data_IF_510800599138
#
_entry.id   IF_510800599138
#
_cell.length_a   1.000
_cell.length_b   1.000
_cell.length_c   1.000
_cell.angle_alpha   90.00
_cell.angle_beta   90.00
_cell.angle_gamma   90.00
#
_symmetry.space_group_name_H-M   'P 1'
#
loop_
_entity.id
_entity.type
_entity.pdbx_description
1 polymer ?
#
# COMPACT_ATOMS: atom_id res chain seq x y z
N UNK A 1 -6.46 -24.19 -22.14
CA UNK A 1 -6.04 -23.29 -22.14
C UNK A 1 -7.09 -22.62 -21.44
N UNK A 2 -6.42 -21.18 -20.34
CA UNK A 2 -7.43 -20.16 -20.01
C UNK A 2 -7.99 -19.22 -20.56
N UNK A 3 -9.20 -18.63 -20.21
CA UNK A 3 -9.57 -17.22 -20.86
C UNK A 3 -8.39 -15.99 -20.57
N UNK A 4 -8.56 -15.90 -18.96
CA UNK A 4 -7.81 -15.04 -18.34
C UNK A 4 -6.75 -15.79 -17.61
N UNK A 5 -5.65 -15.69 -16.85
CA UNK A 5 -4.74 -15.93 -15.87
C UNK A 5 -4.41 -14.52 -15.37
N UNK A 6 -4.75 -14.40 -13.81
CA UNK A 6 -3.92 -13.10 -13.10
C UNK A 6 -3.12 -14.16 -11.73
N UNK A 7 -1.75 -13.30 -12.24
CA UNK A 7 -0.52 -13.28 -11.05
C UNK A 7 -0.40 -12.50 -10.31
N UNK A 8 -0.17 -13.11 -8.85
CA UNK A 8 -0.65 -12.37 -7.91
C UNK A 8 -1.63 -12.03 -6.93
N UNK A 9 -1.51 -13.09 -5.90
CA UNK A 9 -2.59 -13.00 -4.54
C UNK A 9 -2.24 -12.18 -3.47
N UNK A 10 -2.10 -10.95 -3.93
CA UNK A 10 -2.21 -9.79 -2.92
C UNK A 10 -3.57 -9.42 -3.48
N UNK A 11 -4.11 -7.95 -2.66
CA UNK A 11 -5.47 -7.24 -3.28
C UNK A 11 -5.59 -7.36 -3.85
N UNK A 12 -5.03 -6.28 -4.92
CA UNK A 12 -4.94 -5.89 -5.97
C UNK A 12 -5.19 -7.19 -7.21
N UNK A 13 -4.80 -8.25 -7.16
CA UNK A 13 -4.88 -9.32 -7.95
C UNK A 13 -6.19 -10.19 -7.37
N UNK A 14 -6.50 -10.39 -6.41
CA UNK A 14 -7.98 -10.84 -5.90
C UNK A 14 -8.89 -9.98 -6.29
N UNK A 15 -8.84 -8.50 -6.26
CA UNK A 15 -9.59 -7.81 -6.73
C UNK A 15 -9.90 -7.93 -7.81
N UNK A 16 -9.02 -7.61 -8.92
CA UNK A 16 -9.07 -7.67 -10.03
C UNK A 16 -9.62 -9.39 -10.83
N UNK A 17 -9.36 -10.59 -10.15
CA UNK A 17 -9.82 -11.82 -10.16
C UNK A 17 -11.50 -11.55 -10.35
N UNK A 18 -11.64 -11.25 -8.84
CA UNK A 18 -12.99 -11.63 -8.52
C UNK A 18 -13.98 -10.81 -9.21
N UNK A 19 -13.88 -9.69 -9.81
CA UNK A 19 -14.26 -8.34 -10.95
C UNK A 19 -14.02 -8.72 -12.27
N UNK A 20 -13.30 -9.60 -12.61
CA UNK A 20 -13.37 -10.14 -14.04
C UNK A 20 -14.19 -11.95 -13.97
N UNK A 21 -13.78 -11.89 -12.87
CA UNK A 21 -14.81 -13.18 -13.07
C UNK A 21 -16.63 -12.88 -12.93
N UNK A 22 -16.86 -11.63 -12.45
CA UNK A 22 -18.29 -11.08 -12.16
C UNK A 22 -18.26 -10.23 -13.48
N UNK A 23 -18.04 -9.83 -14.26
CA UNK A 23 -17.69 -9.51 -15.64
C UNK A 23 -17.97 -10.76 -16.56
N UNK A 24 -17.55 -11.27 -16.50
CA UNK A 24 -17.25 -12.45 -17.59
C UNK A 24 -17.27 -14.00 -16.75
N UNK A 25 -18.18 -14.47 -16.38
CA UNK A 25 -18.74 -15.29 -15.83
C UNK A 25 -18.69 -16.95 -16.49
N UNK A 26 -18.54 -17.01 -17.50
CA UNK A 26 -18.80 -18.08 -18.16
C UNK A 26 -17.43 -18.12 -18.46
N UNK A 27 -16.29 -17.28 -18.44
CA UNK A 27 -15.04 -17.67 -19.15
C UNK A 27 -13.93 -18.79 -17.48
N UNK A 28 -13.07 -19.28 -17.97
CA UNK A 28 -11.82 -19.99 -17.45
C UNK A 28 -11.10 -18.71 -16.83
N UNK A 29 -10.91 -18.65 -15.88
CA UNK A 29 -9.56 -17.87 -15.20
C UNK A 29 -8.73 -18.59 -13.73
N UNK A 30 -7.83 -18.20 -13.89
CA UNK A 30 -6.89 -19.18 -13.26
C UNK A 30 -6.30 -17.84 -12.50
N UNK A 31 -5.58 -17.82 -11.46
CA UNK A 31 -4.95 -16.91 -10.33
C UNK A 31 -3.78 -17.46 -10.44
N UNK A 32 -2.44 -17.41 -10.27
CA UNK A 32 -1.50 -17.88 -9.75
C UNK A 32 -0.62 -16.95 -8.89
N UNK A 33 0.01 -17.97 -7.65
CA UNK A 33 0.11 -16.94 -6.99
C UNK A 33 1.47 -18.17 -5.97
N UNK A 34 2.71 -17.26 -5.98
CA UNK A 34 4.20 -17.88 -5.38
C UNK A 34 4.18 -18.51 -3.98
N UNK A 35 3.14 -17.72 -3.23
CA UNK A 35 3.38 -17.90 -1.96
C UNK A 35 1.69 -19.50 -1.11
N UNK A 36 2.02 -19.60 -0.55
CA UNK A 36 1.37 -20.89 0.39
C UNK A 36 -0.16 -20.30 0.65
N UNK A 37 -0.42 -18.77 0.37
CA UNK A 37 -1.58 -18.43 1.15
C UNK A 37 -1.62 -17.17 0.53
N UNK A 38 -2.69 -16.31 0.40
CA UNK A 38 -3.02 -14.88 -0.54
C UNK A 38 -2.50 -14.05 0.93
N UNK A 39 -2.01 -12.51 0.19
CA UNK A 39 -1.70 -11.29 0.86
C UNK A 39 -0.17 -11.30 1.92
N UNK A 40 0.44 -12.52 2.14
CA UNK A 40 1.84 -12.67 2.38
C UNK A 40 2.57 -11.10 2.38
N UNK A 41 2.68 -10.87 0.85
CA UNK A 41 3.38 -9.17 1.29
C UNK A 41 2.83 -8.08 1.30
N UNK A 42 2.77 -6.95 0.42
CA UNK A 42 2.32 -5.88 1.00
C UNK A 42 1.34 -6.04 1.69
N UNK A 43 0.08 -6.50 1.43
CA UNK A 43 -1.05 -6.92 1.47
C UNK A 43 -1.37 -7.16 3.31
N UNK A 44 -0.09 -8.21 3.71
CA UNK A 44 -0.30 -8.71 5.00
C UNK A 44 0.70 -7.82 5.95
N UNK A 45 1.05 -6.73 5.26
CA UNK A 45 2.59 -5.88 5.64
C UNK A 45 1.90 -4.42 5.63
N UNK A 46 0.99 -4.03 6.05
CA UNK A 46 -0.22 -2.70 6.52
C UNK A 46 0.12 -2.05 7.40
N UNK A 47 -1.02 -0.84 7.56
CA UNK A 47 -1.44 -0.30 9.07
C UNK A 47 -2.74 -0.44 9.25
N UNK A 48 -2.94 -1.66 7.94
CA UNK A 48 -5.10 -1.93 8.29
C UNK A 48 -5.81 -0.62 7.99
N UNK A 49 -4.95 0.78 6.92
CA UNK A 49 -6.06 1.93 7.40
C UNK A 49 -6.73 1.93 6.31
N UNK A 50 -8.02 2.41 6.27
CA UNK A 50 -9.05 2.77 5.40
C UNK A 50 -8.87 4.15 4.91
N UNK A 51 -8.72 4.49 4.14
CA UNK A 51 -7.97 5.47 4.49
C UNK A 51 -8.83 6.97 3.40
N UNK A 52 -9.03 8.12 3.85
CA UNK A 52 -10.06 8.87 3.49
C UNK A 52 -9.70 9.57 2.30
N UNK A 53 -8.46 9.58 1.94
CA UNK A 53 -7.59 10.44 0.55
C UNK A 53 -7.44 12.53 1.02
N UNK A 54 -7.02 12.50 2.32
CA UNK A 54 -6.46 13.67 2.96
C UNK A 54 -5.62 14.51 2.32
N UNK A 55 -4.86 13.31 1.46
CA UNK A 55 -3.04 14.10 1.04
C UNK A 55 -3.28 13.95 -0.43
N UNK A 56 -4.10 13.64 -1.09
CA UNK A 56 -4.04 13.64 -2.30
C UNK A 56 -4.63 14.88 -3.58
N UNK A 57 -3.71 14.95 -4.33
CA UNK A 57 -4.41 16.23 -4.98
C UNK A 57 -5.44 15.41 -5.95
N UNK A 58 -6.01 16.86 -5.52
CA UNK A 58 -7.79 16.66 -6.60
C UNK A 58 -7.61 16.43 -7.72
N UNK A 59 -8.54 15.48 -8.33
CA UNK A 59 -9.01 14.90 -9.85
C UNK A 59 -7.18 13.67 -10.02
N UNK A 60 -6.54 13.27 -9.07
CA UNK A 60 -5.71 12.57 -9.55
C UNK A 60 -6.35 11.24 -9.28
N UNK A 61 -5.78 10.31 -9.70
CA UNK A 61 -6.44 8.44 -9.99
C UNK A 61 -6.51 8.40 -8.18
N UNK A 62 -5.18 8.73 -7.53
CA UNK A 62 -5.71 8.44 -6.17
C UNK A 62 -6.22 8.72 -5.35
N UNK A 63 -6.66 10.15 -5.68
CA UNK A 63 -7.86 10.57 -4.90
C UNK A 63 -9.44 9.94 -5.48
N UNK A 64 -9.33 9.83 -6.64
CA UNK A 64 -10.58 9.20 -6.86
C UNK A 64 -10.69 8.49 -6.19
N UNK A 65 -9.52 7.24 -6.39
CA UNK A 65 -9.60 5.86 -6.02
C UNK A 65 -9.66 5.35 -4.54
N UNK A 66 -9.04 6.45 -3.90
CA UNK A 66 -9.53 6.17 -2.64
C UNK A 66 -10.90 6.56 -1.84
N UNK A 67 -11.26 7.82 -2.06
CA UNK A 67 -12.82 7.95 -2.04
C UNK A 67 -13.55 7.35 -2.30
N UNK A 68 -13.44 6.25 -3.47
CA UNK A 68 -14.41 5.31 -4.05
C UNK A 68 -14.08 4.22 -3.54
N UNK A 69 -12.94 3.84 -2.93
CA UNK A 69 -12.30 2.92 -2.34
C UNK A 69 -12.87 2.82 -0.72
N UNK A 70 -12.79 4.20 -0.25
CA UNK A 70 -12.93 4.00 1.10
C UNK A 70 -14.65 3.12 1.78
N UNK A 71 -15.36 3.77 0.70
CA UNK A 71 -16.96 3.45 0.34
C UNK A 71 -16.86 1.78 0.42
N UNK A 72 -16.48 1.13 -1.01
CA UNK A 72 -16.46 -0.13 -1.58
C UNK A 72 -15.43 -0.64 -0.39
N UNK A 73 -14.65 -0.45 0.39
CA UNK A 73 -14.08 -1.31 1.03
C UNK A 73 -15.34 -1.52 2.28
N UNK A 74 -15.84 -0.90 2.81
CA UNK A 74 -16.78 -1.04 3.71
C UNK A 74 -17.75 -1.96 3.42
N UNK A 75 -18.48 -1.34 2.00
CA UNK A 75 -19.33 -2.30 1.33
C UNK A 75 -19.43 -3.84 1.56
N UNK A 76 -18.07 -4.11 1.13
CA UNK A 76 -17.61 -5.05 0.96
C UNK A 76 -17.58 -5.96 1.94
N UNK A 77 -16.70 -5.48 2.72
CA UNK A 77 -16.64 -5.77 4.50
C UNK A 77 -17.79 -6.20 5.31
N UNK A 78 -19.15 -5.60 4.82
CA UNK A 78 -20.36 -5.60 5.21
C UNK A 78 -21.11 -6.79 4.98
N UNK A 79 -20.67 -7.36 3.26
CA UNK A 79 -21.34 -8.21 2.63
C UNK A 79 -20.37 -9.72 2.37
N UNK A 80 -19.54 -9.40 3.04
CA UNK A 80 -18.41 -10.67 3.65
C UNK A 80 -17.99 -11.17 4.96
N UNK A 81 -18.79 -10.04 6.16
CA UNK A 81 -18.84 -10.44 7.32
C UNK A 81 -17.65 -10.06 7.87
N UNK A 82 -16.24 -9.03 6.86
CA UNK A 82 -15.48 -8.67 7.27
C UNK A 82 -15.39 -7.67 8.88
N UNK A 83 -14.74 -7.63 9.90
CA UNK A 83 -14.16 -6.71 10.53
C UNK A 83 -13.94 -5.38 10.24
N UNK A 84 -14.05 -4.34 10.66
CA UNK A 84 -13.71 -2.85 10.33
C UNK A 84 -14.42 -2.22 11.50
N UNK A 85 -13.66 -0.93 11.66
CA UNK A 85 -14.13 0.06 12.12
C UNK A 85 -13.46 1.67 11.55
N UNK A 86 -15.13 2.39 11.86
CA UNK A 86 -14.37 3.87 11.49
C UNK A 86 -14.09 4.11 12.62
N UNK A 87 -13.05 5.29 13.39
CA UNK A 87 -12.25 5.53 14.10
C UNK A 87 -11.77 6.78 13.75
N UNK A 88 -11.98 7.30 13.03
CA UNK A 88 -11.56 8.81 12.72
C UNK A 88 -9.86 9.16 12.16
N UNK A 89 -9.70 9.85 11.98
CA UNK A 89 -8.39 10.27 11.71
C UNK A 89 -7.74 12.19 11.90
N UNK A 90 -6.93 12.01 13.06
CA UNK A 90 -6.94 12.96 14.02
C UNK A 90 -5.78 13.66 12.95
N UNK A 91 -4.90 14.41 12.52
CA UNK A 91 -4.34 15.42 11.34
C UNK A 91 -3.41 16.52 12.89
N UNK A 92 -2.36 16.22 13.35
CA UNK A 92 -1.93 17.00 14.61
C UNK A 92 -0.80 18.06 14.12
N UNK A 93 -0.95 19.31 14.50
CA UNK A 93 0.17 19.71 14.10
C UNK A 93 0.65 20.47 15.93
N UNK A 94 2.18 20.21 15.18
CA UNK A 94 2.99 20.48 17.14
C UNK A 94 3.81 21.90 17.64
N UNK A 95 3.83 21.92 16.07
CA UNK A 95 4.43 23.36 16.40
C UNK A 95 3.58 24.71 15.17
N UNK A 96 4.04 26.14 15.08
CA UNK A 96 3.21 27.06 14.01
C UNK A 96 3.88 26.57 13.01
N UNK A 97 4.97 26.22 12.28
CA UNK A 97 5.08 25.78 11.54
C UNK A 97 4.68 24.46 10.62
N UNK A 98 3.90 23.82 11.54
CA UNK A 98 3.10 22.41 11.11
C UNK A 98 1.41 22.97 11.04
N UNK A 99 1.49 23.98 11.64
CA UNK A 99 -0.30 24.90 11.53
C UNK A 99 -0.20 25.58 10.30
N UNK A 100 0.89 25.94 9.64
CA UNK A 100 0.68 26.81 8.52
C UNK A 100 0.71 25.61 7.75
N UNK A 101 1.88 24.60 7.23
CA UNK A 101 1.38 23.34 6.40
C UNK A 101 -0.02 22.37 6.55
N UNK A 102 -0.74 22.86 8.24
CA UNK A 102 -2.05 22.29 7.90
C UNK A 102 -3.30 23.25 7.10
N UNK A 103 -2.50 24.50 7.37
CA UNK A 103 -3.78 25.20 6.27
C UNK A 103 -4.30 24.99 4.87
N UNK A 104 -2.71 25.01 4.15
CA UNK A 104 -2.78 24.22 2.80
C UNK A 104 -3.25 22.53 3.06
N UNK A 105 -3.11 22.06 3.82
CA UNK A 105 -3.64 20.74 3.69
C UNK A 105 -4.98 20.77 3.90
N UNK A 106 -5.66 21.54 4.87
CA UNK A 106 -7.26 21.78 4.56
C UNK A 106 -7.80 22.19 3.47
N UNK A 107 -7.65 23.02 2.76
CA UNK A 107 -8.05 23.62 1.56
C UNK A 107 -8.26 22.39 0.29
N UNK A 108 -6.96 21.07 0.28
CA UNK A 108 -6.89 20.49 -0.28
C UNK A 108 -8.14 19.10 0.38
N UNK A 109 -8.12 19.03 1.69
CA UNK A 109 -8.93 18.51 1.88
C UNK A 109 -10.47 18.41 1.54
N UNK A 110 -11.18 19.75 1.70
CA UNK A 110 -12.22 20.52 1.11
C UNK A 110 -11.96 20.00 -0.51
N UNK A 111 -11.50 20.30 -1.54
CA UNK A 111 -11.32 20.70 -2.93
C UNK A 111 -11.29 18.82 -3.07
N UNK A 112 -11.18 17.66 -1.76
CA UNK A 112 -11.37 16.29 -2.44
C UNK A 112 -13.02 16.20 -2.07
N UNK A 113 -13.49 17.55 -1.71
CA UNK A 113 -14.97 16.93 -0.83
C UNK A 113 -14.85 16.15 0.56
N UNK A 114 -14.06 15.96 1.17
CA UNK A 114 -14.04 15.23 2.31
C UNK A 114 -14.45 16.26 3.92
N UNK A 115 -15.52 15.48 4.26
CA UNK A 115 -15.96 16.14 5.70
C UNK A 115 -14.74 16.07 6.82
N UNK A 116 -14.63 17.01 7.57
CA UNK A 116 -13.30 17.38 8.46
C UNK A 116 -13.94 18.74 9.38
N UNK A 117 -13.21 18.82 10.79
CA UNK A 117 -13.20 19.36 11.56
C UNK A 117 -12.16 20.29 11.86
N UNK A 118 -11.60 21.55 11.91
CA UNK A 118 -10.58 22.13 12.32
C UNK A 118 -10.75 22.23 14.11
N UNK A 119 -9.64 21.64 14.86
CA UNK A 119 -9.74 21.17 16.37
C UNK A 119 -8.56 22.37 16.82
N UNK A 120 -8.79 23.05 17.80
CA UNK A 120 -7.93 24.15 18.58
C UNK A 120 -7.28 23.32 19.50
N UNK A 121 -6.34 23.83 20.59
CA UNK A 121 -5.46 22.77 20.97
C UNK A 121 -6.24 22.23 21.97
N UNK A 122 -7.49 22.99 22.91
CA UNK A 122 -8.12 22.45 24.24
C UNK A 122 -9.19 21.60 23.24
N UNK A 123 -9.81 21.64 22.30
CA UNK A 123 -10.51 20.30 21.49
C UNK A 123 -10.13 19.77 21.12
N UNK A 124 -8.77 19.72 20.75
CA UNK A 124 -7.88 18.36 20.48
C UNK A 124 -7.65 17.63 21.76
N UNK A 125 -7.28 18.17 23.04
CA UNK A 125 -7.30 17.44 24.49
C UNK A 125 -7.81 16.75 24.83
N UNK A 126 -9.42 17.66 24.59
CA UNK A 126 -10.56 16.68 25.22
C UNK A 126 -10.78 15.33 24.28
N UNK A 127 -10.79 15.52 23.43
CA UNK A 127 -10.73 14.79 21.85
C UNK A 127 -9.94 13.25 22.32
N UNK A 128 -8.76 13.78 22.23
CA UNK A 128 -7.21 12.54 22.65
C UNK A 128 -6.49 13.23 23.75
N UNK A 129 -7.02 12.65 25.19
CA UNK A 129 -6.17 13.35 25.82
C UNK A 129 -4.80 13.00 26.20
N UNK A 130 -4.33 12.24 25.55
CA UNK A 130 -2.93 11.77 25.65
C UNK A 130 -2.42 12.51 24.53
N UNK A 131 -2.70 13.24 23.37
CA UNK A 131 -2.40 13.65 22.32
C UNK A 131 -2.25 15.23 22.60
N UNK A 132 -0.71 15.66 22.33
CA UNK A 132 -0.04 16.98 22.56
C UNK A 132 -0.10 17.92 20.88
N UNK A 133 -0.88 18.80 20.92
CA UNK A 133 -0.69 19.36 19.67
C UNK A 133 -1.32 21.03 19.91
N UNK A 134 -1.12 21.79 18.89
CA UNK A 134 -1.29 23.18 18.86
C UNK A 134 -2.88 23.44 18.66
N UNK A 135 -3.01 22.61 17.07
CA UNK A 135 -4.35 22.22 16.65
C UNK A 135 -4.21 21.16 15.83
N UNK A 136 -5.79 20.74 15.27
CA UNK A 136 -5.29 19.46 14.62
C UNK A 136 -7.02 19.87 13.94
N UNK A 137 -6.52 18.38 12.83
CA UNK A 137 -7.92 18.42 11.66
C UNK A 137 -8.33 16.72 11.94
N UNK A 138 -9.62 16.91 12.39
CA UNK A 138 -10.30 15.56 12.50
C UNK A 138 -10.53 15.18 11.33
N UNK A 139 -10.53 13.90 11.12
CA UNK A 139 -11.60 13.15 9.63
C UNK A 139 -12.11 11.88 9.60
N UNK A 140 -13.40 12.24 10.04
CA UNK A 140 -14.41 10.71 10.35
C UNK A 140 -14.44 9.65 9.58
N UNK A 141 -13.90 9.88 8.60
CA UNK A 141 -14.73 8.68 7.12
C UNK A 141 -13.10 7.89 7.46
N UNK A 142 -12.18 8.14 7.77
CA UNK A 142 -10.61 7.06 8.12
C UNK A 142 -10.80 6.20 9.05
N UNK A 143 -10.71 4.81 8.84
CA UNK A 143 -11.50 3.86 9.16
C UNK A 143 -10.03 2.26 9.51
N UNK A 144 -10.24 1.16 10.00
CA UNK A 144 -9.33 0.33 10.03
C UNK A 144 -10.08 -0.82 9.95
N UNK A 145 -9.31 -2.22 9.33
CA UNK A 145 -9.16 -2.86 9.08
C UNK A 145 -8.28 -4.27 8.70
N UNK A 146 -8.13 -5.26 9.38
CA UNK A 146 -7.45 -6.47 8.50
C UNK A 146 -7.89 -6.65 6.87
N UNK A 147 -6.52 -5.76 5.77
CA UNK A 147 -6.77 -6.37 3.99
C UNK A 147 -6.16 -7.57 3.92
N UNK A 148 -5.54 -8.45 5.19
CA UNK A 148 -5.08 -9.63 4.44
C UNK A 148 -7.07 -10.75 4.62
N UNK A 149 -7.32 -10.39 5.83
CA UNK A 149 -8.95 -10.86 6.00
C UNK A 149 -9.59 -10.16 4.80
N UNK A 150 -9.53 -8.95 4.62
CA UNK A 150 -10.40 -8.54 2.61
C UNK A 150 -10.20 -9.38 1.81
N UNK A 151 -8.82 -9.79 1.30
CA UNK A 151 -8.16 -10.33 0.77
C UNK A 151 -8.48 -12.09 0.48
N UNK A 152 -8.80 -12.15 1.80
CA UNK A 152 -8.90 -13.72 2.02
C UNK A 152 -10.80 -13.76 1.49
N UNK A 153 -11.27 -12.97 1.66
CA UNK A 153 -12.86 -13.29 1.73
C UNK A 153 -12.72 -12.91 -0.17
N UNK A 154 -12.23 -12.01 -0.29
CA UNK A 154 -12.11 -11.31 -2.31
C UNK A 154 -11.69 -13.24 -2.77
N UNK A 155 -10.67 -13.86 -2.25
CA UNK A 155 -10.54 -14.97 -2.82
C UNK A 155 -11.15 -16.04 -2.81
N UNK A 156 -12.25 -16.64 -1.29
CA UNK A 156 -13.36 -17.35 -1.36
C UNK A 156 -14.33 -17.24 -2.43
N UNK A 157 -14.52 -15.38 -2.39
CA UNK A 157 -15.64 -15.06 -3.50
C UNK A 157 -15.49 -15.47 -5.02
N UNK A 158 -13.95 -15.32 -5.56
CA UNK A 158 -13.69 -15.71 -6.85
C UNK A 158 -13.65 -16.90 -7.09
N UNK A 159 -13.41 -17.85 -5.84
CA UNK A 159 -13.61 -19.14 -5.70
C UNK A 159 -14.90 -20.04 -6.08
N UNK A 160 -15.72 -18.91 -5.30
CA UNK A 160 -17.66 -19.09 -5.59
C UNK A 160 -18.08 -18.98 -6.88
N UNK A 161 -17.45 -17.80 -7.01
CA UNK A 161 -17.61 -17.56 -8.67
C UNK A 161 -17.28 -18.49 -9.70
N UNK A 162 -16.29 -19.58 -9.58
CA UNK A 162 -15.59 -20.71 -10.04
C UNK A 162 -14.54 -20.47 -10.81
N UNK A 163 -13.41 -19.08 -9.79
CA UNK A 163 -12.35 -18.74 -10.60
C UNK A 163 -11.53 -20.31 -9.83
N UNK A 164 -9.92 -20.11 -10.19
CA UNK A 164 -9.27 -21.48 -10.14
C UNK A 164 -8.39 -20.30 -9.02
N UNK A 165 -7.61 -20.76 -8.09
CA UNK A 165 -6.73 -20.14 -7.48
C UNK A 165 -5.16 -21.59 -7.42
N UNK A 166 -4.12 -20.90 -7.77
CA UNK A 166 -2.89 -22.16 -7.71
C UNK A 166 -1.72 -21.08 -6.85
N UNK A 167 -1.83 -21.71 -5.77
CA UNK A 167 -0.61 -21.74 -4.68
C UNK A 167 0.36 -21.83 -4.88
N UNK A 168 1.62 -21.83 -4.14
CA UNK A 168 2.79 -22.26 -4.81
C UNK A 168 3.52 -22.32 -5.68
N UNK A 169 2.84 -21.20 -6.87
CA UNK A 169 2.90 -21.09 -8.53
C UNK A 169 4.01 -20.17 -8.79
N UNK A 170 5.55 -20.14 -8.34
CA UNK A 170 5.94 -18.73 -9.08
C UNK A 170 6.09 -18.93 -10.44
N UNK A 171 5.91 -17.77 -11.10
CA UNK A 171 6.09 -17.33 -12.54
C UNK A 171 7.54 -16.93 -13.12
N UNK A 172 8.18 -17.51 -13.48
CA UNK A 172 9.45 -17.92 -13.78
C UNK A 172 9.94 -17.25 -14.85
N UNK A 173 8.84 -16.83 -16.05
CA UNK A 173 8.99 -16.44 -17.32
C UNK A 173 7.17 -16.74 -18.16
N UNK A 174 7.44 -15.30 -18.67
CA UNK A 174 6.27 -15.48 -19.74
C UNK A 174 7.00 -14.88 -21.00
N UNK A 175 5.71 -15.45 -21.92
CA UNK A 175 5.84 -15.39 -23.48
C UNK A 175 4.65 -14.86 -24.33
N UNK A 176 4.27 -13.94 -24.61
CA UNK A 176 3.30 -13.52 -25.58
C UNK A 176 3.64 -13.96 -26.69
N UNK A 177 2.24 -14.26 -27.09
CA UNK A 177 2.39 -15.11 -28.69
C UNK A 177 1.11 -14.24 -29.39
N UNK A 178 1.15 -14.74 -30.69
CA UNK A 178 -0.38 -13.83 -31.76
C UNK A 178 -1.46 -14.00 -30.92
N UNK A 179 -1.85 -15.38 -30.16
CA UNK A 179 -3.25 -15.83 -29.46
C UNK A 179 -3.22 -16.11 -28.30
N UNK A 180 -2.38 -16.18 -27.75
CA UNK A 180 -1.93 -16.54 -26.26
C UNK A 180 -0.89 -16.11 -25.54
N UNK A 181 -0.92 -16.19 -24.16
CA UNK A 181 0.16 -16.07 -22.96
C UNK A 181 0.87 -17.06 -22.38
N UNK A 182 2.05 -17.70 -22.84
CA UNK A 182 2.66 -19.02 -22.03
C UNK A 182 3.56 -18.39 -20.81
N UNK A 183 2.74 -18.85 -19.99
CA UNK A 183 3.01 -18.33 -18.14
C UNK A 183 3.74 -19.78 -18.05
N UNK A 184 4.84 -19.45 -17.53
CA UNK A 184 5.93 -20.25 -17.20
C UNK A 184 5.97 -20.22 -15.65
N UNK A 185 5.97 -21.49 -15.11
CA UNK A 185 5.85 -21.68 -13.38
C UNK A 185 6.78 -22.45 -12.88
N UNK A 186 7.33 -22.89 -11.57
CA UNK A 186 7.84 -23.54 -10.46
C UNK A 186 7.16 -24.79 -10.81
N UNK A 187 5.71 -25.00 -11.10
CA UNK A 187 4.55 -25.61 -10.96
C UNK A 187 4.43 -26.40 -12.02
N UNK A 188 5.13 -26.02 -13.41
CA UNK A 188 4.45 -25.94 -14.93
C UNK A 188 4.20 -25.25 -15.49
N UNK A 189 3.90 -25.14 -16.71
CA UNK A 189 3.36 -24.11 -17.71
C UNK A 189 1.49 -23.80 -17.89
N UNK A 190 1.22 -22.91 -18.20
CA UNK A 190 -0.42 -22.39 -18.25
C UNK A 190 -0.19 -21.50 -19.24
N UNK A 191 -1.07 -21.61 -20.12
CA UNK A 191 -1.45 -21.25 -21.12
C UNK A 191 -2.53 -20.16 -20.72
N UNK A 192 -2.70 -18.97 -21.30
CA UNK A 192 -3.94 -18.37 -21.39
C UNK A 192 -4.16 -16.81 -22.58
N UNK A 193 -5.35 -17.00 -23.00
CA UNK A 193 -5.38 -15.73 -23.81
C UNK A 193 -5.01 -14.10 -23.60
N UNK A 194 -5.33 -13.37 -22.57
CA UNK A 194 -5.01 -12.84 -21.60
C UNK A 194 -4.50 -12.84 -20.01
N UNK A 195 -3.46 -12.17 -20.16
CA UNK A 195 -3.02 -12.26 -18.94
C UNK A 195 -3.06 -10.70 -18.04
N UNK A 196 -3.09 -10.76 -16.49
CA UNK A 196 -3.26 -9.57 -15.86
C UNK A 196 -2.05 -9.60 -14.85
N UNK A 197 -1.48 -8.84 -14.62
CA UNK A 197 -0.05 -9.30 -13.48
C UNK A 197 -0.26 -8.07 -12.87
N UNK A 198 -0.36 -8.11 -11.06
CA UNK A 198 -0.76 -7.71 -10.22
C UNK A 198 0.74 -8.03 -9.27
N UNK A 199 2.01 -7.87 -9.69
CA UNK A 199 3.04 -8.67 -8.92
C UNK A 199 4.03 -7.71 -7.72
N UNK A 200 3.22 -6.70 -7.41
CA UNK A 200 3.66 -5.89 -6.03
C UNK A 200 5.26 -5.31 -6.41
N UNK A 201 6.22 -6.13 -5.34
CA UNK A 201 7.62 -6.13 -5.55
C UNK A 201 8.24 -6.26 -7.07
N UNK A 202 7.26 -6.69 -7.19
CA UNK A 202 8.51 -7.73 -8.70
C UNK A 202 7.74 -7.40 -10.22
N UNK A 203 6.77 -5.74 -9.95
CA UNK A 203 6.02 -5.41 -10.75
C UNK A 203 6.85 -5.40 -12.35
N UNK A 204 8.13 -4.49 -11.92
CA UNK A 204 9.17 -4.43 -13.17
C UNK A 204 9.91 -5.45 -13.85
N UNK A 205 10.19 -6.49 -12.99
CA UNK A 205 10.49 -8.03 -13.41
C UNK A 205 9.82 -9.02 -13.87
N UNK A 206 8.63 -8.83 -14.17
CA UNK A 206 7.61 -9.29 -14.17
C UNK A 206 7.56 -8.88 -16.18
N UNK A 207 7.01 -7.37 -16.17
CA UNK A 207 7.07 -7.04 -17.41
C UNK A 207 8.44 -7.02 -18.02
N UNK A 208 10.03 -7.22 -17.62
CA UNK A 208 10.94 -7.82 -18.51
C UNK A 208 10.72 -9.29 -18.87
N UNK A 209 9.81 -10.39 -18.50
CA UNK A 209 10.05 -11.57 -18.95
C UNK A 209 8.91 -11.66 -20.17
N UNK A 210 8.64 -10.49 -20.46
CA UNK A 210 8.09 -10.26 -21.71
C UNK A 210 9.07 -9.60 -22.75
N UNK A 211 10.24 -9.08 -22.40
CA UNK A 211 11.50 -8.41 -23.02
C UNK A 211 10.73 -7.07 -23.64
N UNK A 212 9.82 -6.52 -21.97
CA UNK A 212 9.61 -5.01 -22.71
C UNK A 212 10.37 -4.20 -21.55
N UNK A 213 10.64 -3.10 -21.79
CA UNK A 213 11.19 -2.23 -21.23
C UNK A 213 10.11 -1.58 -20.19
N UNK A 214 10.41 -1.67 -18.87
CA UNK A 214 8.97 -0.94 -18.28
C UNK A 214 8.74 0.24 -17.93
N UNK A 215 10.34 0.80 -18.63
CA UNK A 215 10.47 2.78 -18.06
C UNK A 215 10.70 2.89 -16.73
N UNK A 216 10.60 1.94 -15.67
CA UNK A 216 10.51 1.75 -14.05
C UNK A 216 11.36 1.00 -13.29
N UNK A 217 12.10 1.23 -12.39
CA UNK A 217 12.52 -0.01 -11.01
C UNK A 217 11.75 0.25 -10.21
N UNK A 218 11.37 -0.97 -9.34
CA UNK A 218 10.66 -0.75 -7.97
C UNK A 218 12.24 -0.57 -6.82
N UNK A 219 11.91 0.04 -6.32
CA UNK A 219 12.97 0.25 -5.35
C UNK A 219 12.34 0.42 -4.03
N UNK A 220 12.59 -0.86 -3.82
CA UNK A 220 11.91 -1.05 -1.91
C UNK A 220 12.56 -0.41 -0.72
N UNK A 221 11.27 0.18 -0.30
CA UNK A 221 11.38 1.22 1.04
C UNK A 221 10.55 0.36 2.40
N UNK A 222 11.41 -0.31 3.35
CA UNK A 222 10.99 -1.27 4.29
C UNK A 222 10.53 0.13 5.50
N UNK A 223 9.32 0.10 5.73
CA UNK A 223 8.62 0.24 6.79
C UNK A 223 8.81 -0.31 8.31
N UNK A 224 9.73 0.36 9.23
CA UNK A 224 9.22 -0.43 10.69
C UNK A 224 8.86 -0.03 11.39
N UNK A 225 7.95 -1.08 12.04
CA UNK A 225 6.65 -0.76 13.27
C UNK A 225 7.50 -0.95 14.41
N UNK A 226 6.71 -0.50 15.60
CA UNK A 226 6.64 -0.89 17.08
C UNK A 226 5.01 -1.31 17.05
N UNK A 227 5.18 -1.86 18.43
CA UNK A 227 3.97 -2.05 19.07
C UNK A 227 3.82 -1.30 20.57
N UNK A 228 2.63 -0.90 20.48
CA UNK A 228 2.16 -0.41 22.02
C UNK A 228 2.07 -1.99 23.07
N UNK A 229 2.31 -1.53 24.30
CA UNK A 229 2.26 -3.14 24.67
C UNK A 229 0.53 -3.21 25.49
N UNK A 230 0.04 -4.05 25.86
CA UNK A 230 -1.68 -3.94 25.96
C UNK A 230 -2.07 -2.85 27.04
N UNK A 231 -1.17 -2.48 28.04
CA UNK A 231 -1.70 -1.12 28.83
C UNK A 231 -1.80 0.25 28.47
N UNK A 232 -1.41 -0.03 27.02
CA UNK A 232 -1.44 1.08 26.16
C UNK A 232 -2.46 1.08 25.32
N UNK A 233 -3.16 0.02 24.92
CA UNK A 233 -4.21 -0.31 23.91
C UNK A 233 -5.25 0.97 23.69
N UNK A 234 -5.56 1.77 24.88
CA UNK A 234 -6.44 2.57 25.09
C UNK A 234 -5.85 3.95 24.97
N UNK A 235 -4.48 3.96 24.37
CA UNK A 235 -4.09 5.57 24.67
C UNK A 235 -4.41 6.48 23.81
N UNK A 236 -5.15 6.07 22.29
CA UNK A 236 -5.67 6.72 21.38
C UNK A 236 -6.97 6.23 20.76
N UNK A 237 -7.47 7.15 20.93
CA UNK A 237 -9.57 6.80 20.02
C UNK A 237 -9.29 6.71 18.63
N UNK A 238 -8.57 7.45 17.99
CA UNK A 238 -8.31 7.71 16.56
C UNK A 238 -7.10 7.79 15.98
N UNK A 239 -7.01 7.11 14.71
CA UNK A 239 -5.42 7.24 14.35
C UNK A 239 -4.85 8.39 14.26
N UNK A 240 -3.84 8.83 14.82
CA UNK A 240 -2.70 10.12 14.70
C UNK A 240 -1.49 10.11 13.91
N UNK A 241 -1.72 11.13 13.37
CA UNK A 241 -0.73 11.70 12.62
C UNK A 241 -0.29 12.66 12.21
N UNK A 242 0.90 12.86 12.08
CA UNK A 242 1.69 13.84 11.80
C UNK A 242 1.07 15.08 10.61
N UNK A 243 1.03 16.31 10.93
CA UNK A 243 0.79 17.34 9.51
C UNK A 243 2.35 16.88 8.75
N UNK A 244 1.44 16.26 7.31
CA UNK A 244 2.99 16.38 6.40
C UNK A 244 4.18 16.75 6.45
N UNK A 245 5.81 16.62 6.25
CA UNK A 245 6.17 17.76 5.41
C UNK A 245 6.42 17.65 4.26
N UNK A 246 6.46 18.44 3.36
CA UNK A 246 6.60 18.96 1.55
C UNK A 246 7.49 18.17 1.36
N UNK A 247 8.62 18.49 1.86
CA UNK A 247 10.36 17.96 1.73
C UNK A 247 10.48 16.47 1.57
N UNK A 248 9.55 15.74 2.31
CA UNK A 248 9.71 14.39 2.86
C UNK A 248 9.49 13.25 1.57
N UNK A 249 9.28 12.31 1.31
CA UNK A 249 8.70 11.86 0.11
C UNK A 249 7.65 10.92 0.88
N UNK A 250 7.75 10.40 2.46
CA UNK A 250 7.00 9.76 2.93
C UNK A 250 6.36 10.21 4.20
N UNK A 251 5.19 10.01 5.03
CA UNK A 251 4.70 10.61 6.07
C UNK A 251 5.27 10.17 7.06
N UNK A 252 5.64 10.96 8.42
CA UNK A 252 6.08 11.18 9.61
C UNK A 252 6.00 9.86 10.06
N UNK A 253 6.25 9.09 11.60
CA UNK A 253 5.30 8.55 12.36
C UNK A 253 4.39 8.87 13.11
N UNK A 254 3.67 7.63 12.98
CA UNK A 254 2.12 7.82 13.16
C UNK A 254 1.94 6.70 14.62
N UNK A 255 0.84 6.50 15.06
CA UNK A 255 -0.24 6.07 16.01
C UNK A 255 -1.27 5.42 14.95
N UNK A 256 -0.92 4.21 14.94
CA UNK A 256 -2.13 3.30 14.44
C UNK A 256 -3.46 2.71 15.71
N UNK A 257 -4.39 2.81 15.60
CA UNK A 257 -5.05 1.73 16.25
C UNK A 257 -5.15 0.56 14.98
N UNK A 258 -4.98 -0.67 15.67
CA UNK A 258 -5.43 -1.91 15.14
C UNK A 258 -6.59 -2.76 14.89
N UNK A 259 -7.19 -3.17 13.67
CA UNK A 259 -8.72 -4.20 14.36
C UNK A 259 -8.78 -5.12 15.81
N UNK A 260 -7.24 -5.52 16.17
CA UNK A 260 -7.28 -6.43 16.81
C UNK A 260 -7.23 -5.42 18.29
N UNK A 261 -7.14 -4.67 18.29
CA UNK A 261 -7.80 -3.48 19.74
C UNK A 261 -5.87 -2.93 19.97
N UNK A 262 -5.06 -3.62 19.28
CA UNK A 262 -3.48 -3.40 19.71
C UNK A 262 -3.15 -1.89 18.88
N UNK A 263 -2.17 -0.99 19.49
CA UNK A 263 -1.96 0.51 19.00
C UNK A 263 0.17 0.27 18.28
N UNK A 264 0.24 0.15 16.85
CA UNK A 264 1.42 0.10 16.47
C UNK A 264 1.75 2.25 16.43
N UNK A 265 3.12 2.27 16.61
CA UNK A 265 4.02 3.33 16.23
C UNK A 265 5.12 2.75 14.92
N UNK A 266 4.66 3.89 13.71
CA UNK A 266 5.27 3.76 12.39
C UNK A 266 4.11 4.12 11.30
N UNK A 267 4.74 3.70 10.04
CA UNK A 267 6.21 3.15 9.93
C UNK A 267 7.22 4.22 9.93
N UNK A 268 8.05 4.25 9.89
CA UNK A 268 9.44 4.84 8.94
C UNK A 268 9.67 4.50 7.40
N UNK A 269 11.15 5.06 6.87
CA UNK A 269 10.91 4.59 5.54
C UNK A 269 12.37 4.26 5.35
N UNK A 270 13.17 3.12 5.21
CA UNK A 270 14.39 3.10 5.31
C UNK A 270 14.53 2.05 4.31
N UNK A 271 16.23 1.70 3.08
CA UNK A 271 16.17 1.55 2.26
C UNK A 271 16.46 -0.12 2.51
N UNK A 272 15.62 -1.19 2.05
CA UNK A 272 15.82 -2.28 1.82
C UNK A 272 16.53 -2.76 1.36
N UNK A 273 17.51 -3.71 1.63
CA UNK A 273 18.78 -4.50 0.72
C UNK A 273 17.97 -5.62 -0.07
N UNK A 274 16.84 -6.34 0.26
CA UNK A 274 16.22 -7.28 -0.38
C UNK A 274 14.67 -6.62 -0.77
N UNK A 275 14.19 -7.44 -1.97
CA UNK A 275 12.87 -6.64 -2.72
C UNK A 275 11.89 -7.23 -1.60
N UNK A 276 11.77 -8.32 -0.51
CA UNK A 276 11.24 -9.15 0.14
C UNK A 276 11.78 -8.97 1.48
N UNK A 277 12.38 -7.73 1.90
CA UNK A 277 13.10 -8.01 3.00
C UNK A 277 12.65 -7.08 4.32
N UNK A 278 11.89 -7.80 4.78
CA UNK A 278 10.89 -7.82 5.98
C UNK A 278 11.75 -7.58 7.14
N UNK A 279 13.02 -8.33 7.54
CA UNK A 279 13.70 -8.16 8.43
C UNK A 279 14.66 -7.34 8.49
N UNK A 280 16.11 -6.67 9.23
CA UNK A 280 16.96 -5.68 9.11
C UNK A 280 18.50 -6.46 8.46
N UNK A 281 18.38 -7.99 8.67
CA UNK A 281 19.10 -8.98 8.37
C UNK A 281 18.97 -9.56 6.50
N UNK A 282 17.94 -9.28 6.56
CA UNK A 282 17.51 -9.65 4.57
C UNK A 282 17.84 -8.72 3.96
N UNK A 283 19.13 -9.69 3.41
CA UNK A 283 20.14 -9.22 2.21
C UNK A 283 20.08 -9.93 0.88
N UNK A 284 20.49 -9.01 -0.47
CA UNK A 284 20.19 -10.16 -1.58
C UNK A 284 21.05 -9.36 -2.42
N UNK A 285 22.25 -9.89 -2.91
CA UNK A 285 23.28 -9.30 -3.26
C UNK A 285 22.98 -9.14 -4.86
N UNK A 286 21.94 -9.93 -5.56
CA UNK A 286 21.58 -9.38 -6.58
C UNK A 286 20.21 -8.27 -6.62
N UNK A 287 20.09 -8.24 -5.58
CA UNK A 287 18.44 -6.55 -5.78
C UNK A 287 19.59 -5.64 -5.52
N UNK A 288 20.61 -5.73 -4.38
CA UNK A 288 21.21 -4.92 -4.23
C UNK A 288 22.18 -4.51 -5.46
N UNK A 289 22.97 -4.81 -6.33
CA UNK A 289 23.13 -4.96 -7.90
C UNK A 289 22.25 -4.30 -8.57
N UNK A 290 21.29 -4.56 -8.53
CA UNK A 290 19.96 -4.48 -9.34
C UNK A 290 19.69 -2.62 -9.02
N UNK A 291 19.60 -2.12 -7.53
CA UNK A 291 19.08 -0.87 -7.26
C UNK A 291 20.20 0.26 -7.74
N UNK A 292 21.63 -0.34 -6.97
CA UNK A 292 22.30 0.38 -7.24
C UNK A 292 23.47 0.62 -8.90
N UNK A 293 22.70 -0.30 -9.91
CA UNK A 293 23.56 -0.23 -10.83
C UNK A 293 22.00 0.53 -11.93
N UNK A 294 20.88 0.63 -10.88
CA UNK A 294 20.40 1.50 -12.06
C UNK A 294 20.13 3.12 -11.63
N UNK A 295 20.05 3.54 -12.87
CA UNK A 295 20.56 5.21 -13.37
C UNK A 295 19.65 6.12 -12.27
N UNK A 296 18.19 5.87 -12.42
CA UNK A 296 17.28 6.59 -11.65
C UNK A 296 17.22 5.87 -10.26
N UNK A 297 17.12 4.98 -9.54
CA UNK A 297 17.43 4.70 -8.35
C UNK A 297 18.64 5.47 -7.53
N UNK A 298 19.62 5.68 -8.16
CA UNK A 298 20.86 6.17 -8.05
C UNK A 298 20.39 7.62 -7.67
N UNK A 299 19.83 8.36 -8.66
CA UNK A 299 19.50 9.73 -8.50
C UNK A 299 18.57 10.11 -7.41
N UNK A 300 17.94 9.08 -6.85
CA UNK A 300 17.04 9.69 -5.96
C UNK A 300 17.78 9.38 -4.57
N UNK A 301 18.47 7.87 -4.89
CA UNK A 301 19.35 7.78 -2.90
C UNK A 301 20.69 8.83 -3.21
N UNK A 302 20.71 9.90 -4.35
CA UNK A 302 22.11 10.98 -3.96
C UNK A 302 20.91 11.91 -3.63
N UNK A 303 19.95 12.66 -4.22
CA UNK A 303 19.17 13.15 -4.01
C UNK A 303 18.94 13.22 -2.55
N UNK A 304 18.46 11.79 -1.98
CA UNK A 304 18.04 12.28 -0.79
C UNK A 304 18.73 11.33 0.11
N UNK A 305 20.01 11.30 -0.16
CA UNK A 305 21.21 11.18 1.23
C UNK A 305 21.30 11.12 2.49
N UNK A 306 20.98 12.74 2.49
CA UNK A 306 21.16 13.07 4.23
C UNK A 306 19.77 12.85 4.92
N UNK A 307 18.43 12.81 3.96
CA UNK A 307 17.29 12.48 4.69
C UNK A 307 17.24 10.96 4.82
N UNK A 308 17.63 9.87 4.10
CA UNK A 308 18.30 8.52 3.96
C UNK A 308 18.99 7.92 5.14
N UNK A 309 20.20 9.18 5.62
CA UNK A 309 20.87 8.85 6.41
C UNK A 309 20.18 8.55 7.87
N UNK A 310 19.87 9.80 8.33
CA UNK A 310 19.17 9.75 9.12
C UNK A 310 18.09 8.66 9.33
N UNK A 311 17.15 8.47 8.51
CA UNK A 311 16.18 7.15 8.64
C UNK A 311 17.09 6.16 9.12
N UNK A 312 17.86 5.90 8.43
CA UNK A 312 18.67 4.59 8.86
C UNK A 312 19.00 4.99 10.48
N UNK A 313 19.61 6.28 10.63
CA UNK A 313 20.36 5.91 11.96
C UNK A 313 18.78 5.72 13.07
N UNK A 314 17.83 6.10 12.65
CA UNK A 314 16.69 6.32 13.87
C UNK A 314 15.82 4.52 13.43
N UNK A 315 16.61 3.77 12.69
CA UNK A 315 16.08 2.12 12.31
C UNK A 315 16.97 1.91 13.39
N UNK A 316 18.60 2.07 13.13
CA UNK A 316 19.09 1.47 14.23
C UNK A 316 18.93 1.40 15.89
N UNK A 317 18.45 3.15 15.91
CA UNK A 317 18.34 3.58 17.53
C UNK A 317 16.63 4.05 17.67
N UNK A 318 16.79 3.02 18.66
CA UNK A 318 15.21 3.19 18.61
C UNK A 318 15.06 4.66 19.54
N UNK A 319 15.67 5.26 20.50
CA UNK A 319 15.41 6.48 20.78
C UNK A 319 14.99 7.56 19.99
N UNK A 320 15.59 7.66 19.24
CA UNK A 320 15.29 8.37 17.83
C UNK A 320 14.30 8.41 17.37
N UNK A 321 13.50 6.92 17.21
CA UNK A 321 12.45 6.67 16.76
C UNK A 321 11.59 7.20 17.64
N UNK A 322 11.31 7.04 18.85
CA UNK A 322 10.59 7.57 19.59
C UNK A 322 10.75 8.78 20.54
N UNK A 323 11.76 9.75 19.98
CA UNK A 323 11.73 11.53 19.97
C UNK A 323 10.78 11.58 18.66
N UNK A 324 10.51 11.07 17.32
CA UNK A 324 9.79 11.66 16.90
C UNK A 324 8.24 11.40 17.16
N UNK A 325 7.79 10.54 18.38
CA UNK A 325 6.35 10.00 18.25
C UNK A 325 5.76 11.12 19.98
N UNK A 326 7.14 11.03 20.24
CA UNK A 326 6.86 12.25 21.67
C UNK A 326 6.77 13.42 21.24
N UNK A 327 6.19 13.87 20.60
CA UNK A 327 6.40 15.21 19.65
C UNK A 327 4.63 15.30 19.83
N UNK A 328 4.04 14.73 19.94
CA UNK A 328 2.64 14.71 20.28
C UNK A 328 2.14 13.41 21.43
N UNK A 329 2.49 12.55 21.28
CA UNK A 329 2.37 11.57 22.51
C UNK A 329 3.63 11.42 23.75
N UNK A 330 3.96 12.68 24.12
CA UNK A 330 5.12 12.37 25.24
C UNK A 330 5.31 11.58 26.50
N UNK A 331 4.11 11.08 27.29
CA UNK A 331 3.91 9.88 27.70
C UNK A 331 4.60 8.53 27.44
N UNK A 332 4.97 8.14 26.11
CA UNK A 332 5.74 7.12 25.85
C UNK A 332 7.18 7.19 25.94
N UNK A 333 7.19 5.89 26.52
CA UNK A 333 8.66 5.60 26.78
C UNK A 333 9.58 4.88 25.93
N UNK A 334 11.16 4.19 26.10
CA UNK A 334 11.08 3.49 25.44
C UNK A 334 10.97 1.91 25.78
N UNK A 335 10.52 1.49 26.91
CA UNK A 335 9.60 0.09 27.51
C UNK A 335 8.80 0.15 26.50
N UNK A 336 7.52 0.45 26.11
CA UNK A 336 6.49 0.68 25.82
C UNK A 336 6.97 0.05 23.67
N UNK A 337 7.83 -0.20 23.62
CA UNK A 337 7.81 0.30 21.99
C UNK A 337 8.54 -1.16 21.56
N UNK A 338 7.97 -2.20 21.26
CA UNK A 338 7.96 -3.52 21.62
C UNK A 338 8.21 -3.51 19.56
N UNK A 339 9.08 -4.21 18.96
CA UNK A 339 9.62 -4.77 18.16
C UNK A 339 7.88 -5.68 17.12
N UNK A 340 7.70 -5.17 16.06
CA UNK A 340 6.37 -4.92 15.38
C UNK A 340 7.12 -5.57 13.80
N UNK A 341 6.16 -6.32 13.29
CA UNK A 341 6.67 -7.04 11.30
C UNK A 341 6.66 -5.35 10.31
N UNK A 342 7.88 -5.51 9.98
CA UNK A 342 7.68 -4.42 9.09
C UNK A 342 7.07 -4.68 7.68
N UNK A 343 6.70 -3.63 7.41
CA UNK A 343 6.22 -3.78 5.58
C UNK A 343 7.10 -3.38 4.32
N UNK A 344 7.40 -4.09 3.54
CA UNK A 344 7.58 -3.51 2.71
C UNK A 344 6.85 -2.94 1.29
N UNK A 345 7.41 -1.00 1.25
CA UNK A 345 6.88 -0.52 -0.15
C UNK A 345 7.54 -1.01 -1.63
N UNK A 346 6.40 -1.36 -2.30
CA UNK A 346 6.89 -1.08 -3.81
C UNK A 346 7.22 0.35 -4.39
N UNK A 347 8.22 0.89 -4.55
CA UNK A 347 8.20 2.43 -5.00
C UNK A 347 8.70 2.34 -5.99
N UNK A 348 7.98 2.68 -6.95
CA UNK A 348 8.64 2.61 -8.79
C UNK A 348 9.12 4.23 -8.80
N UNK A 349 10.39 3.69 -9.38
CA UNK A 349 11.25 4.74 -9.47
C UNK A 349 11.67 4.88 -11.40
N UNK A 350 11.60 6.39 -11.94
CA UNK A 350 11.54 6.28 -13.44
C UNK A 350 13.21 6.62 -13.46
N UNK A 351 13.71 6.34 -14.82
CA UNK A 351 14.99 6.39 -15.37
C UNK A 351 15.46 8.13 -15.29
N UNK A 352 14.43 8.68 -14.92
CA UNK A 352 15.17 10.22 -14.71
C UNK A 352 15.03 10.30 -13.21
N UNK A 353 14.69 9.63 -12.43
CA UNK A 353 15.14 9.76 -10.76
C UNK A 353 13.68 10.60 -10.34
N UNK A 354 12.53 9.88 -10.77
CA UNK A 354 11.32 10.81 -10.29
C UNK A 354 10.74 9.18 -9.50
N UNK A 355 10.09 9.28 -8.53
CA UNK A 355 9.07 8.51 -7.65
C UNK A 355 8.22 8.68 -8.23
N UNK A 356 7.58 7.41 -9.16
CA UNK A 356 6.18 7.62 -9.73
C UNK A 356 4.87 7.72 -8.45
N UNK A 357 4.37 8.84 -8.19
CA UNK A 357 3.72 9.02 -7.71
C UNK A 357 1.95 8.56 -7.50
N UNK A 358 1.78 8.14 -8.71
CA UNK A 358 0.41 7.72 -8.96
C UNK A 358 0.48 6.41 -9.64
N UNK A 359 -0.87 5.65 -9.92
CA UNK A 359 -1.02 3.94 -10.51
C UNK A 359 -0.34 4.07 -12.02
N UNK A 360 0.46 3.28 -12.31
CA UNK A 360 1.06 2.87 -13.31
C UNK A 360 0.52 1.39 -13.65
N UNK A 361 -0.12 1.88 -14.76
CA UNK A 361 -0.40 0.73 -15.98
C UNK A 361 0.43 0.54 -17.26
N UNK A 362 0.68 -0.93 -17.36
CA UNK A 362 1.37 -1.25 -18.70
C UNK A 362 0.39 -1.87 -19.67
N UNK A 363 0.05 -1.90 -20.41
CA UNK A 363 -1.00 -2.50 -21.83
C UNK A 363 0.61 -3.33 -22.56
N UNK A 364 0.10 -4.34 -23.10
CA UNK A 364 0.45 -5.23 -24.17
C UNK A 364 -0.46 -6.13 -25.33
N UNK A 365 -0.51 -6.27 -26.28
CA UNK A 365 -1.07 -7.12 -26.89
C UNK A 365 -2.12 -7.94 -26.14
N UNK A 366 -1.67 -8.66 -25.36
CA UNK A 366 -2.52 -9.62 -24.78
C UNK A 366 -2.15 -9.69 -23.07
N UNK A 367 -2.06 -8.32 -22.75
CA UNK A 367 -1.35 -8.45 -21.15
C UNK A 367 -1.81 -6.82 -20.61
N UNK A 368 -1.83 -6.95 -19.40
CA UNK A 368 -2.19 -5.43 -18.59
C UNK A 368 -1.22 -5.59 -17.34
N UNK A 369 -0.17 -4.94 -16.84
CA UNK A 369 0.61 -4.77 -15.95
C UNK A 369 0.22 -3.81 -14.76
N UNK A 370 0.21 -4.30 -13.95
CA UNK A 370 0.02 -2.87 -12.41
C UNK A 370 1.72 -3.06 -12.03
N UNK A 371 2.26 -2.14 -13.16
CA UNK A 371 3.50 -1.35 -12.31
C UNK A 371 3.96 -0.54 -11.00
N UNK A 372 3.09 0.23 -10.60
CA UNK A 372 2.71 0.91 -9.29
C UNK A 372 1.23 1.14 -9.05
N UNK A 373 1.45 0.50 -7.77
CA UNK A 373 0.49 0.98 -6.87
C UNK A 373 0.94 1.64 -5.42
N UNK A 374 1.30 2.69 -5.66
CA UNK A 374 1.82 3.25 -3.99
C UNK A 374 0.13 3.46 -3.03
N UNK A 375 0.90 3.78 -2.14
CA UNK A 375 -0.65 4.10 -1.16
C UNK A 375 -1.10 4.89 -1.33
N UNK A 376 -2.52 5.24 -1.39
CA UNK A 376 -3.69 4.16 -0.81
C UNK A 376 -4.01 2.84 -1.59
N UNK A 377 -3.15 1.71 -1.78
CA UNK A 377 -3.69 0.74 -3.12
C UNK A 377 -4.94 -0.38 -2.28
N UNK A 378 -4.61 -0.62 -1.08
CA UNK A 378 -4.93 -1.47 -0.32
C UNK A 378 -6.52 -0.75 -0.20
N UNK A 379 -7.04 0.32 0.21
CA UNK A 379 -7.86 1.09 0.49
C UNK A 379 -8.53 1.11 -1.26
N UNK A 380 -7.84 1.24 -2.34
CA UNK A 380 -8.40 1.67 -3.40
C UNK A 380 -8.80 0.23 -4.48
N UNK A 381 -8.41 -1.05 -3.78
CA UNK A 381 -8.50 -2.00 -4.31
C UNK A 381 -9.72 -2.51 -4.86
N UNK A 382 -10.43 -2.00 -4.51
CA UNK A 382 -11.83 -2.35 -5.59
C UNK A 382 -11.82 -1.67 -6.86
N UNK A 383 -11.90 -0.44 -6.60
CA UNK A 383 -11.69 0.51 -7.92
C UNK A 383 -10.70 0.46 -8.85
N UNK A 384 -9.49 0.25 -8.60
CA UNK A 384 -8.52 -0.32 -9.35
C UNK A 384 -8.89 -1.22 -9.77
N UNK A 385 -9.49 -2.66 -9.11
CA UNK A 385 -9.72 -3.54 -9.84
C UNK A 385 -10.80 -3.38 -11.06
N UNK A 386 -12.07 -2.57 -11.01
CA UNK A 386 -12.96 -2.45 -11.65
C UNK A 386 -12.25 -1.31 -12.86
N UNK A 387 -11.19 -0.48 -12.61
CA UNK A 387 -10.28 -0.11 -13.52
C UNK A 387 -9.59 -1.06 -14.32
N UNK A 388 -8.74 -2.00 -13.96
CA UNK A 388 -8.45 -3.32 -14.78
C UNK A 388 -9.39 -3.75 -15.68
N UNK A 389 -10.60 -4.15 -15.16
CA UNK A 389 -11.52 -4.58 -15.61
C UNK A 389 -12.34 -4.15 -16.74
N UNK A 390 -12.12 -2.61 -16.98
CA UNK A 390 -12.81 -1.31 -18.07
C UNK A 390 -11.44 -1.63 -18.79
N UNK A 391 -10.22 -1.96 -18.59
CA UNK A 391 -9.44 -1.42 -19.88
C UNK A 391 -8.66 -2.67 -20.67
N UNK A 392 -9.06 -3.76 -19.37
CA UNK A 392 -8.94 -4.96 -20.33
C UNK A 392 -10.73 -5.12 -21.30
N UNK A 393 -12.08 -4.69 -21.11
CA UNK A 393 -12.59 -5.21 -22.12
C UNK A 393 -12.52 -3.86 -23.07
N UNK A 394 -11.86 -2.80 -23.41
CA UNK A 394 -11.41 -1.88 -24.17
C UNK A 394 -10.46 -2.57 -24.95
N UNK A 395 -9.71 -3.65 -24.71
CA UNK A 395 -8.69 -3.91 -25.40
C UNK A 395 -9.28 -5.19 -26.24
N UNK A 396 -10.33 -5.65 -25.19
CA UNK A 396 -11.12 -6.70 -26.22
C UNK A 396 -11.96 -6.75 -27.05
N UNK A 397 -12.39 -5.83 -27.20
CA UNK A 397 -13.50 -4.91 -27.89
C UNK A 397 -14.74 -5.11 -27.71
N UNK A 398 -15.03 -5.53 -25.92
CA UNK A 398 -16.00 -6.21 -25.42
C UNK A 398 -16.79 -5.39 -24.13
#
# INVERSE_FOLDING_TARGET
MQDFIIIGGGILGMSTAMQLKKAYPERRMLLLEKESTPARHQTGHNSGVIHAGVYYTPGSLKARFCREGNRATREFCDAHDVPYEICGKLLVATNELEEQRMHKLQERISANDLEHERLSREALREREPNITGIAGIFVPSSGIVDYAAVTRAMAAEFERLGGEIRYGAEVTALEERSEEVVVTTTQGEFTGRYVVTCAGLMADRVVRMLGQEPGFSICPFRGEYYQLPPEHNDIVKHLIYPIPDPAMPFLGVHLTRMIDGSVTVGPNAVLAFKREGYKKSDISLKDMAAMFTDSGIRKVLTKNLRPGLAEMKNSLHKKGYLELVRKYCPSLGLSDMKPYPAGVRAQAVTRDGKLADDFLFINTPRSLHVGNAPSPAATSSIPIGAHIVSQVKEQLGS
#
